data_IF_082134028849
#
_entry.id   IF_082134028849
#
_cell.length_a   1.000
_cell.length_b   1.000
_cell.length_c   1.000
_cell.angle_alpha   90.00
_cell.angle_beta   90.00
_cell.angle_gamma   90.00
#
_symmetry.space_group_name_H-M   'P 1'
#
loop_
_entity.id
_entity.type
_entity.pdbx_description
1 polymer ?
#
# COMPACT_ATOMS: atom_id res chain seq x y z
N UNK A 1 6.62 9.29 -27.13
CA UNK A 1 7.79 10.07 -26.53
C UNK A 1 6.92 10.78 -25.30
N UNK A 2 6.05 11.46 -25.02
CA UNK A 2 5.55 11.80 -23.61
C UNK A 2 5.09 11.26 -22.97
N UNK A 3 4.55 9.92 -23.57
CA UNK A 3 3.49 9.05 -22.43
C UNK A 3 4.56 8.17 -21.99
N UNK A 4 6.12 8.33 -22.51
CA UNK A 4 6.76 7.03 -21.61
C UNK A 4 7.76 8.20 -20.48
N UNK A 5 7.83 9.05 -20.93
CA UNK A 5 8.40 10.26 -19.95
C UNK A 5 7.13 10.09 -18.44
N UNK A 6 5.68 10.43 -19.25
CA UNK A 6 4.67 10.30 -17.70
C UNK A 6 4.70 8.84 -17.20
N UNK A 7 5.18 7.93 -18.24
CA UNK A 7 4.88 6.61 -17.26
C UNK A 7 6.13 6.16 -16.29
N UNK A 8 7.30 6.57 -16.85
CA UNK A 8 8.51 6.26 -16.21
C UNK A 8 8.23 7.40 -14.99
N UNK A 9 8.13 8.53 -15.09
CA UNK A 9 8.07 9.94 -13.88
C UNK A 9 6.97 9.43 -12.48
N UNK A 10 5.41 8.88 -13.09
CA UNK A 10 5.18 8.37 -12.11
C UNK A 10 5.00 6.85 -12.00
N UNK A 11 5.60 6.16 -12.19
CA UNK A 11 6.28 4.66 -11.59
C UNK A 11 7.10 4.46 -10.46
N UNK A 12 8.47 5.75 -11.04
CA UNK A 12 9.47 5.88 -10.13
C UNK A 12 9.37 6.55 -8.47
N UNK A 13 8.34 7.28 -8.84
CA UNK A 13 7.46 8.65 -7.91
C UNK A 13 7.02 7.29 -6.63
N UNK A 14 5.94 6.22 -7.59
CA UNK A 14 5.30 5.39 -6.53
C UNK A 14 5.85 4.30 -5.91
N UNK A 15 7.24 3.96 -6.63
CA UNK A 15 7.90 3.08 -6.57
C UNK A 15 8.89 3.71 -5.03
N UNK A 16 9.40 5.25 -5.34
CA UNK A 16 9.98 5.65 -4.09
C UNK A 16 8.82 5.64 -2.40
N UNK A 17 7.83 6.45 -3.37
CA UNK A 17 6.87 6.76 -1.76
C UNK A 17 6.53 5.59 -1.26
N UNK A 18 6.27 3.97 -2.12
CA UNK A 18 5.99 3.37 -1.17
C UNK A 18 7.63 2.51 -0.46
N UNK A 19 8.56 2.14 -0.95
CA UNK A 19 9.70 2.47 -0.55
C UNK A 19 9.95 3.05 0.63
N UNK A 20 9.25 4.22 1.02
CA UNK A 20 9.94 5.17 2.00
C UNK A 20 8.27 4.53 2.94
N UNK A 21 7.62 3.99 3.07
CA UNK A 21 6.55 3.42 3.94
C UNK A 21 7.39 2.52 4.90
N UNK A 22 8.55 1.44 4.08
CA UNK A 22 8.59 0.20 4.43
C UNK A 22 10.16 0.84 5.18
N UNK A 23 10.91 1.68 4.29
CA UNK A 23 12.09 1.99 5.58
C UNK A 23 12.57 1.65 6.86
N UNK A 24 11.56 2.17 7.74
CA UNK A 24 11.24 2.50 9.35
C UNK A 24 11.36 0.94 9.80
N UNK A 25 9.89 -0.08 9.06
CA UNK A 25 9.25 -1.29 9.50
C UNK A 25 10.51 -2.38 9.02
N UNK A 26 11.39 -1.94 7.74
CA UNK A 26 12.57 -2.90 7.67
C UNK A 26 13.65 -2.57 8.35
N UNK A 27 14.10 -2.04 8.42
CA UNK A 27 14.76 -1.43 9.94
C UNK A 27 14.54 -1.43 11.01
N UNK A 28 13.54 -1.82 11.34
CA UNK A 28 12.67 -1.84 13.08
C UNK A 28 13.97 -2.99 13.62
N UNK A 29 14.27 -4.45 13.58
CA UNK A 29 14.93 -4.82 14.20
C UNK A 29 16.06 -4.39 14.88
N UNK A 30 17.21 -3.44 13.65
CA UNK A 30 18.44 -3.23 13.98
C UNK A 30 18.14 -1.47 14.60
N UNK A 31 17.19 -0.90 14.50
CA UNK A 31 16.81 0.44 15.39
C UNK A 31 16.66 0.06 16.75
N UNK A 32 15.63 -1.24 16.80
CA UNK A 32 15.64 -1.17 18.71
C UNK A 32 16.95 -1.87 18.69
N UNK A 33 17.46 -2.62 18.14
CA UNK A 33 19.20 -2.90 18.92
C UNK A 33 19.94 -1.89 19.17
N UNK A 34 20.12 -0.55 18.69
CA UNK A 34 20.45 0.58 18.35
C UNK A 34 20.04 1.45 19.46
N UNK A 35 18.61 1.51 19.74
CA UNK A 35 18.45 2.49 20.42
C UNK A 35 17.24 2.10 21.66
N UNK A 36 17.32 0.55 21.71
CA UNK A 36 16.89 -0.01 22.95
C UNK A 36 14.79 0.39 22.64
N UNK A 37 14.63 0.92 21.90
CA UNK A 37 12.74 0.95 21.33
C UNK A 37 12.35 -0.60 21.27
N UNK A 38 11.00 -0.78 21.62
CA UNK A 38 10.08 -1.36 21.19
C UNK A 38 10.29 -2.05 19.77
N UNK A 39 9.93 -2.67 18.66
CA UNK A 39 9.80 -3.11 17.32
C UNK A 39 8.75 -2.72 17.51
N UNK A 40 7.61 -3.37 18.18
CA UNK A 40 5.99 -2.68 18.22
C UNK A 40 5.93 -1.45 17.27
N UNK A 41 6.75 -0.80 17.90
CA UNK A 41 6.73 1.11 17.22
C UNK A 41 7.04 1.09 15.88
N UNK A 42 7.30 0.15 14.93
CA UNK A 42 7.11 0.15 13.79
C UNK A 42 5.35 0.15 12.95
N UNK A 43 4.54 -0.69 14.14
CA UNK A 43 3.57 -0.64 13.76
C UNK A 43 3.03 1.38 13.72
N UNK A 44 3.31 1.26 14.80
CA UNK A 44 2.62 2.85 15.05
C UNK A 44 3.21 4.00 13.82
N UNK A 45 4.57 3.27 13.76
CA UNK A 45 5.17 4.49 12.39
C UNK A 45 3.99 4.45 11.72
N UNK A 46 4.05 2.71 10.85
CA UNK A 46 3.31 2.81 9.86
C UNK A 46 1.68 3.35 9.93
N UNK A 47 1.20 3.10 11.07
CA UNK A 47 -0.20 3.70 11.39
C UNK A 47 -0.23 5.30 11.56
N UNK A 48 0.53 5.92 11.70
CA UNK A 48 0.70 7.03 11.33
C UNK A 48 1.17 8.12 9.55
N UNK A 49 1.80 6.71 8.85
CA UNK A 49 2.11 7.46 8.22
C UNK A 49 0.56 7.32 6.87
N UNK A 50 0.25 5.97 7.18
CA UNK A 50 -1.40 6.01 6.11
C UNK A 50 -2.56 6.67 7.59
N UNK A 51 -2.61 6.87 8.18
CA UNK A 51 -3.38 7.80 9.05
C UNK A 51 -3.35 9.40 8.37
N UNK A 52 -2.57 9.70 8.51
CA UNK A 52 -2.07 11.01 7.78
C UNK A 52 -2.14 11.14 6.23
N UNK A 53 -1.70 10.05 5.46
CA UNK A 53 -1.71 10.13 3.82
C UNK A 53 -2.75 9.69 3.59
N UNK A 54 -4.12 9.01 4.84
CA UNK A 54 -5.83 9.26 4.70
C UNK A 54 -6.51 10.33 4.80
N UNK A 55 -6.22 11.24 6.02
CA UNK A 55 -6.69 12.53 5.87
C UNK A 55 -6.17 13.55 4.62
N UNK A 56 -5.04 13.35 4.41
CA UNK A 56 -4.17 14.37 3.29
C UNK A 56 -4.76 14.00 1.61
N UNK A 57 -5.02 12.83 2.08
CA UNK A 57 -5.86 12.15 0.43
C UNK A 57 -7.45 13.39 0.21
N UNK A 58 -7.64 13.16 1.37
CA UNK A 58 -9.50 13.48 1.07
C UNK A 58 -9.26 15.08 0.54
N UNK A 59 -8.08 15.92 0.74
CA UNK A 59 -8.04 17.37 -0.38
C UNK A 59 -7.20 17.56 -1.28
N UNK A 60 -6.51 16.17 -1.91
CA UNK A 60 -5.33 15.72 -2.67
C UNK A 60 -5.81 16.48 -4.24
N UNK A 61 -7.21 16.23 -4.86
CA UNK A 61 -8.04 16.73 -5.48
C UNK A 61 -7.66 18.11 -5.65
N UNK A 62 -8.20 18.72 -4.75
CA UNK A 62 -8.31 20.03 -5.15
C UNK A 62 -6.95 20.65 -4.82
N UNK A 63 -6.03 20.25 -4.01
CA UNK A 63 -4.14 20.78 -4.32
C UNK A 63 -3.83 20.77 -5.68
N UNK A 64 -4.14 19.45 -6.26
CA UNK A 64 -3.74 18.95 -7.66
C UNK A 64 -4.09 20.25 -8.52
N UNK A 65 -5.48 20.14 -8.92
CA UNK A 65 -6.10 21.25 -9.84
C UNK A 65 -5.72 22.94 -9.55
N UNK A 66 -5.13 23.45 -7.94
CA UNK A 66 -4.78 24.44 -7.93
C UNK A 66 -3.35 24.73 -7.92
N UNK A 67 -2.47 23.60 -7.71
CA UNK A 67 -0.78 23.29 -7.74
C UNK A 67 -0.21 22.91 -9.19
N UNK A 68 -0.96 22.20 -9.68
CA UNK A 68 -0.55 21.26 -10.66
C UNK A 68 -0.61 20.19 -10.09
N UNK A 69 -0.44 18.90 -10.96
CA UNK A 69 -0.03 17.32 -10.68
C UNK A 69 1.13 17.45 -10.25
N UNK A 70 2.28 17.72 -11.57
CA UNK A 70 3.99 17.82 -11.10
C UNK A 70 4.11 18.62 -10.09
N UNK A 71 3.99 19.91 -9.84
CA UNK A 71 4.07 20.54 -8.81
C UNK A 71 3.67 19.47 -7.39
N UNK A 72 2.43 19.01 -7.10
CA UNK A 72 2.00 17.96 -6.07
C UNK A 72 2.94 16.94 -6.06
N UNK A 73 3.77 16.06 -7.45
CA UNK A 73 4.40 15.63 -7.08
C UNK A 73 5.62 15.71 -6.30
N UNK A 74 6.24 16.68 -6.84
CA UNK A 74 7.53 17.61 -6.16
C UNK A 74 7.31 17.73 -5.18
N UNK A 75 6.22 18.19 -3.96
CA UNK A 75 6.46 18.78 -3.20
C UNK A 75 6.10 17.61 -2.18
N UNK A 76 5.04 16.47 -2.43
CA UNK A 76 5.45 15.16 -2.05
C UNK A 76 6.20 14.35 -1.95
N UNK A 77 7.76 14.10 -2.95
CA UNK A 77 8.62 13.77 -3.08
C UNK A 77 9.96 14.50 -1.91
N UNK A 78 9.16 15.80 -1.60
CA UNK A 78 10.18 16.55 -0.65
C UNK A 78 9.89 16.72 0.74
N UNK A 79 8.38 16.13 0.52
CA UNK A 79 8.14 15.37 2.59
C UNK A 79 8.47 14.75 2.77
N UNK A 80 8.54 13.68 1.62
CA UNK A 80 9.16 12.30 1.98
C UNK A 80 10.63 12.12 1.74
N UNK A 81 11.34 12.92 1.12
CA UNK A 81 13.02 13.48 1.62
C UNK A 81 13.53 13.96 2.68
N UNK A 82 12.66 14.58 3.24
CA UNK A 82 12.90 15.63 4.75
C UNK A 82 12.63 14.61 5.44
N UNK A 83 11.17 13.81 5.60
CA UNK A 83 10.74 12.86 6.54
C UNK A 83 11.81 11.51 6.61
N UNK A 84 12.30 11.27 5.62
CA UNK A 84 13.80 10.04 5.62
C UNK A 84 14.76 11.08 6.16
N UNK A 85 15.13 12.00 5.91
CA UNK A 85 16.34 12.79 6.54
C UNK A 85 16.33 12.93 8.02
N UNK A 86 14.67 13.09 8.82
CA UNK A 86 14.62 12.93 10.40
C UNK A 86 14.80 11.83 10.48
N UNK A 87 14.42 11.02 9.91
CA UNK A 87 14.88 9.49 10.69
C UNK A 87 16.35 9.06 10.92
N UNK A 88 17.29 9.50 10.20
CA UNK A 88 18.65 10.06 10.10
C UNK A 88 19.19 10.35 11.57
N UNK A 89 18.02 11.40 12.37
CA UNK A 89 18.21 12.11 13.93
C UNK A 89 18.65 10.72 14.84
N UNK A 90 17.77 9.77 14.86
CA UNK A 90 17.60 8.84 15.37
C UNK A 90 16.75 8.96 16.93
N UNK A 91 15.84 10.02 16.54
CA UNK A 91 15.24 9.94 18.03
C UNK A 91 13.41 9.65 17.51
N UNK A 92 12.76 9.77 18.99
CA UNK A 92 11.67 9.26 18.52
C UNK A 92 10.93 10.02 18.61
N UNK A 93 10.57 11.56 18.69
CA UNK A 93 10.09 12.92 17.86
C UNK A 93 11.03 12.83 16.76
N UNK A 94 11.76 12.13 16.04
CA UNK A 94 11.95 12.73 14.49
C UNK A 94 11.29 11.40 13.52
N UNK A 95 11.19 10.08 14.48
CA UNK A 95 10.61 9.06 13.51
C UNK A 95 8.93 9.65 13.35
N UNK A 96 8.37 10.26 14.89
CA UNK A 96 6.80 10.25 14.66
C UNK A 96 6.46 11.53 13.44
N UNK A 97 7.83 12.73 13.57
CA UNK A 97 7.91 13.59 12.65
C UNK A 97 7.95 13.16 11.13
N UNK A 98 9.05 12.19 10.98
CA UNK A 98 9.13 11.72 9.69
C UNK A 98 7.96 10.69 9.03
N UNK A 99 7.33 10.14 9.82
CA UNK A 99 6.29 9.53 9.47
C UNK A 99 5.05 10.02 9.15
N UNK A 100 5.04 11.07 9.59
CA UNK A 100 3.46 12.20 9.71
C UNK A 100 4.33 12.77 8.31
N UNK A 101 5.37 13.10 7.95
CA UNK A 101 5.91 13.91 6.51
C UNK A 101 5.90 12.83 5.31
N UNK A 102 5.90 11.54 5.70
CA UNK A 102 5.82 10.51 5.02
C UNK A 102 4.11 10.20 4.30
N UNK A 103 3.72 10.49 5.37
CA UNK A 103 2.36 10.25 4.99
C UNK A 103 1.70 11.49 4.45
N UNK A 104 2.00 12.36 4.41
CA UNK A 104 1.33 13.54 4.02
C UNK A 104 2.13 14.12 2.45
N UNK A 105 3.34 13.37 2.42
CA UNK A 105 3.69 13.67 1.18
C UNK A 105 3.00 11.75 -0.11
N UNK A 106 3.46 11.10 0.82
CA UNK A 106 2.31 9.54 0.06
C UNK A 106 1.03 9.90 -0.68
N UNK A 107 0.16 11.06 0.13
CA UNK A 107 -1.26 10.90 -0.28
C UNK A 107 -1.45 11.51 -1.61
N UNK A 108 -0.45 12.71 -2.31
CA UNK A 108 -0.34 13.03 -3.72
C UNK A 108 0.14 12.44 -4.40
N UNK A 109 0.65 11.26 -4.17
CA UNK A 109 1.46 10.42 -5.45
C UNK A 109 0.57 9.65 -6.33
N UNK A 110 -0.92 8.89 -5.68
CA UNK A 110 -1.64 7.88 -6.29
C UNK A 110 -2.54 9.23 -7.34
N UNK A 111 -3.13 10.11 -6.78
CA UNK A 111 -4.24 11.24 -7.29
C UNK A 111 -3.38 12.10 -8.49
N UNK A 112 -2.11 12.84 -8.05
CA UNK A 112 -0.94 13.42 -9.15
C UNK A 112 -0.86 12.75 -10.53
N UNK A 113 -0.46 11.23 -10.32
CA UNK A 113 0.08 10.39 -11.17
C UNK A 113 -1.25 10.02 -12.15
N UNK A 114 -2.19 9.68 -11.68
CA UNK A 114 -3.28 9.25 -12.33
C UNK A 114 -4.13 10.49 -13.19
N UNK A 115 -4.06 11.77 -13.10
CA UNK A 115 -3.99 12.78 -13.38
C UNK A 115 -3.43 13.32 -14.61
N UNK A 116 -2.23 13.08 -14.56
CA UNK A 116 -1.00 12.86 -15.20
C UNK A 116 -1.31 12.04 -16.75
N UNK A 117 -1.34 10.62 -16.23
CA UNK A 117 -1.59 9.49 -17.17
C UNK A 117 -2.68 9.72 -17.66
N UNK A 118 -3.46 10.67 -17.39
CA UNK A 118 -5.47 10.34 -17.69
C UNK A 118 -5.49 11.04 -19.00
N UNK A 119 -4.39 12.22 -18.96
CA UNK A 119 -3.61 13.09 -20.67
C UNK A 119 -2.76 12.56 -21.27
N UNK A 120 -2.15 11.45 -20.93
CA UNK A 120 -0.97 10.88 -21.85
C UNK A 120 -1.02 9.97 -22.24
N UNK A 121 -2.75 8.80 -21.81
CA UNK A 121 -2.71 7.34 -22.06
C UNK A 121 -3.58 7.14 -22.76
N UNK A 122 -3.35 7.05 -24.35
CA UNK A 122 -4.64 6.66 -25.14
C UNK A 122 -5.74 5.37 -24.83
N UNK A 123 -6.91 6.04 -25.00
CA UNK A 123 -8.09 5.25 -24.26
C UNK A 123 -7.98 4.01 -23.86
N UNK A 124 -7.94 3.21 -24.91
CA UNK A 124 -7.53 1.67 -25.80
C UNK A 124 -6.33 0.91 -24.99
N UNK A 125 -5.26 1.70 -24.07
CA UNK A 125 -4.18 1.52 -23.52
C UNK A 125 -4.08 1.88 -22.47
N UNK A 126 -5.25 2.83 -21.96
CA UNK A 126 -4.95 3.46 -20.34
C UNK A 126 -5.17 2.18 -19.14
N UNK A 127 -6.06 0.95 -19.08
CA UNK A 127 -5.78 -0.01 -18.13
C UNK A 127 -4.82 -0.48 -18.35
N UNK A 128 -4.21 -0.84 -19.01
CA UNK A 128 -2.88 -1.48 -19.01
C UNK A 128 -1.57 -0.43 -18.74
N UNK A 129 -1.74 0.80 -18.83
CA UNK A 129 -0.84 2.18 -18.29
C UNK A 129 -1.01 2.31 -17.15
N UNK A 130 -1.89 2.37 -16.08
CA UNK A 130 -2.40 2.40 -14.72
C UNK A 130 -1.81 1.36 -14.17
N UNK A 131 -1.94 -0.15 -14.87
CA UNK A 131 -1.93 -0.84 -14.38
C UNK A 131 -0.07 -1.38 -14.48
N UNK A 132 0.41 -1.24 -14.96
CA UNK A 132 1.94 -1.02 -14.98
C UNK A 132 2.79 0.14 -14.39
N UNK A 133 1.87 1.40 -13.75
CA UNK A 133 2.16 2.51 -12.98
C UNK A 133 1.91 1.62 -11.45
N UNK A 134 1.39 0.67 -11.42
CA UNK A 134 0.90 0.21 -10.39
C UNK A 134 1.63 -0.85 -9.34
N UNK A 135 2.31 -1.42 -10.36
CA UNK A 135 3.45 -2.11 -10.00
C UNK A 135 5.14 -1.53 -9.45
N UNK A 136 4.83 0.15 -9.55
CA UNK A 136 5.14 0.40 -8.58
C UNK A 136 5.48 0.06 -6.95
N UNK A 137 4.34 0.26 -6.74
CA UNK A 137 3.99 -0.38 -5.26
C UNK A 137 4.89 -1.77 -5.00
N UNK A 138 4.61 -2.96 -5.47
CA UNK A 138 5.64 -3.81 -5.32
C UNK A 138 6.92 -3.79 -5.36
N UNK A 139 7.07 -2.88 -6.52
CA UNK A 139 8.70 -2.85 -6.73
C UNK A 139 9.00 -1.70 -6.13
N UNK A 140 8.47 -0.87 -5.30
CA UNK A 140 9.27 -0.17 -4.25
C UNK A 140 9.73 -0.94 -2.69
N UNK A 141 8.38 -2.17 -2.73
CA UNK A 141 8.48 -2.97 -1.57
C UNK A 141 9.66 -3.96 -1.47
N UNK A 142 9.86 -4.41 -2.81
CA UNK A 142 11.15 -5.23 -3.65
C UNK A 142 12.13 -4.30 -3.31
N UNK A 143 12.65 -3.31 -3.40
CA UNK A 143 13.66 -2.20 -3.47
C UNK A 143 14.08 -1.96 -1.65
N UNK A 144 12.76 -1.83 -1.17
CA UNK A 144 12.95 -1.74 -0.04
C UNK A 144 13.59 -2.70 1.24
N UNK A 145 13.06 -3.80 0.83
CA UNK A 145 13.50 -5.41 1.15
C UNK A 145 15.59 -5.77 0.91
N UNK A 146 15.51 -5.07 -0.27
CA UNK A 146 17.14 -5.27 -1.05
C UNK A 146 17.88 -3.92 -0.30
N UNK A 147 17.60 -3.08 -0.59
CA UNK A 147 18.34 -1.63 -0.53
C UNK A 147 18.48 -1.18 1.77
N UNK A 148 17.41 -1.78 1.96
CA UNK A 148 17.58 -1.31 3.48
C UNK A 148 18.33 -2.06 4.31
N UNK A 149 18.61 -3.56 4.44
CA UNK A 149 19.81 -4.47 4.84
C UNK A 149 20.78 -4.08 4.39
N UNK A 150 21.18 -3.86 2.91
CA UNK A 150 22.38 -3.69 1.60
C UNK A 150 22.92 -2.53 2.77
N UNK A 151 22.27 -1.12 2.78
CA UNK A 151 22.49 0.22 3.25
C UNK A 151 23.39 0.32 4.50
N UNK A 152 22.11 -1.08 5.28
CA UNK A 152 22.86 -0.75 6.86
C UNK A 152 24.32 -1.48 7.12
N UNK A 153 24.31 -2.77 6.42
CA UNK A 153 25.08 -3.81 6.64
C UNK A 153 26.44 -2.98 5.67
N UNK A 154 26.69 -2.18 4.95
CA UNK A 154 27.41 -1.80 4.04
C UNK A 154 28.51 -0.70 5.04
N UNK A 155 27.20 0.49 5.70
CA UNK A 155 27.72 1.59 5.90
C UNK A 155 27.02 1.89 7.73
N UNK A 156 26.06 2.16 7.68
CA UNK A 156 24.99 2.60 8.82
C UNK A 156 23.53 2.61 8.38
N UNK A 157 22.96 2.95 9.53
CA UNK A 157 21.15 3.48 9.33
C UNK A 157 21.24 4.79 9.23
N UNK A 158 22.22 5.67 9.49
CA UNK A 158 21.67 7.15 9.17
C UNK A 158 22.18 7.47 7.72
N UNK A 159 23.23 6.57 7.16
CA UNK A 159 23.24 6.68 5.34
C UNK A 159 22.62 5.87 4.72
N UNK A 160 21.89 5.18 5.32
CA UNK A 160 20.38 4.33 4.76
C UNK A 160 19.09 5.28 4.45
N UNK A 161 19.22 6.11 5.25
CA UNK A 161 17.80 7.20 5.62
C UNK A 161 18.14 8.28 4.49
N UNK A 162 19.45 8.99 4.31
CA UNK A 162 20.17 9.78 3.70
C UNK A 162 20.00 9.58 2.35
N UNK A 163 20.21 8.31 2.11
CA UNK A 163 20.51 7.75 0.34
C UNK A 163 19.04 7.36 0.17
N UNK A 164 18.36 6.93 0.86
CA UNK A 164 16.53 6.88 0.28
C UNK A 164 15.96 8.39 0.53
N UNK A 165 16.48 9.24 1.27
CA UNK A 165 16.12 10.64 0.99
C UNK A 165 16.81 11.06 0.05
N UNK A 166 17.53 11.15 -0.35
CA UNK A 166 18.53 11.97 -1.39
C UNK A 166 18.30 11.13 -3.18
N UNK A 167 17.53 9.95 -3.08
CA UNK A 167 16.81 9.18 -3.87
C UNK A 167 15.76 10.21 -4.28
N UNK A 168 14.75 10.34 -3.64
CA UNK A 168 13.09 11.06 -3.40
C UNK A 168 13.55 12.35 -4.11
N UNK A 169 14.76 13.39 -3.30
CA UNK A 169 14.99 14.74 -3.52
C UNK A 169 15.31 14.74 -5.04
N UNK A 170 16.46 13.85 -5.47
CA UNK A 170 16.74 13.77 -7.01
C UNK A 170 15.84 13.38 -8.08
N UNK A 171 14.58 12.64 -7.27
CA UNK A 171 13.20 12.57 -8.63
C UNK A 171 12.57 14.13 -8.31
N UNK A 172 12.64 14.30 -7.31
CA UNK A 172 11.48 15.96 -7.04
C UNK A 172 12.18 17.18 -8.25
N UNK A 173 13.54 16.75 -8.41
CA UNK A 173 14.31 17.88 -8.81
C UNK A 173 13.91 17.52 -10.26
N UNK A 174 14.16 15.99 -10.56
CA UNK A 174 13.97 15.52 -12.17
C UNK A 174 12.26 16.20 -12.76
N UNK A 175 11.25 15.76 -11.57
CA UNK A 175 10.29 16.46 -11.60
C UNK A 175 10.15 17.92 -12.46
N UNK A 176 11.22 18.51 -12.23
CA UNK A 176 11.21 19.98 -12.68
C UNK A 176 11.35 20.08 -14.12
N UNK A 177 12.08 19.60 -14.59
CA UNK A 177 11.86 19.65 -16.17
C UNK A 177 10.76 19.08 -16.88
N UNK A 178 10.27 18.48 -16.54
CA UNK A 178 8.63 17.82 -16.80
C UNK A 178 7.27 19.06 -16.78
N UNK A 179 7.99 19.07 -15.40
CA UNK A 179 6.16 20.14 -14.74
C UNK A 179 5.79 21.29 -15.29
N UNK A 180 6.20 22.43 -16.19
CA UNK A 180 5.24 23.31 -17.17
C UNK A 180 4.49 22.39 -18.37
N UNK A 181 4.91 20.63 -18.52
CA UNK A 181 4.16 20.41 -19.16
C UNK A 181 3.33 19.45 -18.80
N UNK A 182 2.97 19.42 -17.67
CA UNK A 182 2.53 18.40 -16.64
C UNK A 182 1.54 19.36 -15.97
N UNK A 183 1.50 20.53 -15.74
CA UNK A 183 1.05 21.09 -15.14
C UNK A 183 -0.07 22.02 -16.11
N UNK A 184 -0.16 21.97 -16.86
CA UNK A 184 -0.94 22.84 -18.01
C UNK A 184 -2.19 23.05 -17.30
N UNK A 185 -3.06 22.15 -17.12
CA UNK A 185 -4.44 21.85 -17.33
C UNK A 185 -4.73 22.80 -14.97
N UNK A 186 -3.89 23.29 -14.60
CA UNK A 186 -3.95 23.99 -13.36
C UNK A 186 -4.77 24.99 -13.55
N UNK A 187 -5.75 25.47 -12.16
CA UNK A 187 -6.58 26.20 -11.93
C UNK A 187 -6.31 27.34 -11.00
N UNK A 188 -5.34 27.80 -10.77
CA UNK A 188 -5.06 29.00 -9.79
C UNK A 188 -5.63 29.03 -8.67
N UNK A 189 -7.25 29.54 -9.13
CA UNK A 189 -8.25 30.27 -8.34
C UNK A 189 -9.28 28.74 -7.82
N UNK A 190 -8.82 28.07 -8.03
CA UNK A 190 -9.40 26.82 -7.91
C UNK A 190 -9.57 26.72 -5.90
N UNK A 191 -11.13 26.52 -5.82
CA UNK A 191 -10.80 27.03 -4.26
C UNK A 191 -11.14 25.42 -3.62
N UNK A 192 -10.47 24.82 -2.63
CA UNK A 192 -10.04 23.70 -1.94
C UNK A 192 -11.90 23.50 -0.97
N UNK A 193 -12.60 22.42 -1.44
CA UNK A 193 -13.57 22.10 -0.99
C UNK A 193 -13.35 20.70 0.26
N UNK A 194 -13.50 21.01 1.48
CA UNK A 194 -13.28 20.21 2.26
C UNK A 194 -14.13 19.03 2.77
N UNK A 195 -15.29 19.73 2.32
CA UNK A 195 -17.16 18.81 2.88
C UNK A 195 -16.98 17.51 1.53
N UNK A 196 -16.62 17.62 0.28
CA UNK A 196 -16.48 17.11 -0.39
C UNK A 196 -16.55 15.74 -0.02
N UNK A 197 -15.42 15.19 0.66
CA UNK A 197 -14.68 14.00 1.15
C UNK A 197 -15.99 13.20 2.00
N UNK A 198 -16.68 13.95 2.77
CA UNK A 198 -17.72 13.50 3.85
C UNK A 198 -18.78 13.03 2.84
N UNK A 199 -19.72 13.98 1.75
CA UNK A 199 -20.02 12.96 1.15
C UNK A 199 -19.74 11.44 0.20
N UNK A 200 -18.67 12.00 -0.43
CA UNK A 200 -17.75 10.54 -1.14
C UNK A 200 -17.82 9.32 0.08
N UNK A 201 -17.16 9.94 1.32
CA UNK A 201 -16.94 8.31 2.58
C UNK A 201 -18.86 7.79 2.45
N UNK A 202 -19.79 8.42 2.33
CA UNK A 202 -20.95 8.46 3.04
C UNK A 202 -21.74 7.55 1.58
N UNK A 203 -21.52 8.22 0.19
CA UNK A 203 -21.88 7.39 -0.62
C UNK A 203 -21.23 6.10 -1.01
N UNK A 204 -20.58 5.64 -0.66
CA UNK A 204 -19.85 4.13 -0.55
C UNK A 204 -20.36 3.19 0.83
N UNK A 205 -20.49 3.99 2.05
CA UNK A 205 -20.35 3.00 3.30
C UNK A 205 -22.39 2.61 3.38
N UNK A 206 -23.09 3.53 2.90
CA UNK A 206 -24.40 3.41 3.16
C UNK A 206 -24.88 2.10 2.11
N UNK A 207 -24.71 2.35 0.40
CA UNK A 207 -25.17 1.02 -0.45
C UNK A 207 -24.74 -0.13 -0.43
N UNK A 208 -25.23 -1.81 -0.03
CA UNK A 208 -24.68 -2.86 0.48
C UNK A 208 -23.40 -3.20 -0.19
N UNK A 209 -24.03 -2.86 -1.78
CA UNK A 209 -22.66 -3.53 -2.67
C UNK A 209 -21.57 -2.93 -2.18
N UNK A 210 -21.23 -1.61 -2.00
CA UNK A 210 -20.27 -1.22 -2.20
C UNK A 210 -19.69 -0.91 -0.62
N UNK A 211 -20.96 -0.96 0.08
CA UNK A 211 -20.18 -1.83 1.70
C UNK A 211 -19.48 -2.79 1.81
N UNK A 212 -19.34 -3.95 1.28
CA UNK A 212 -19.17 -5.13 1.50
C UNK A 212 -17.68 -4.59 0.68
N UNK A 213 -17.63 -4.10 -0.42
CA UNK A 213 -16.11 -3.51 -0.71
C UNK A 213 -15.30 -3.09 0.07
N UNK A 214 -16.05 -1.81 0.63
CA UNK A 214 -15.31 -1.76 1.76
C UNK A 214 -14.87 -2.29 3.16
N UNK A 215 -15.95 -3.36 3.23
CA UNK A 215 -14.98 -4.22 4.33
C UNK A 215 -14.10 -4.89 3.80
N UNK A 216 -13.76 -5.25 2.58
CA UNK A 216 -13.14 -6.19 2.28
C UNK A 216 -11.26 -5.43 1.66
N UNK A 217 -11.80 -4.10 1.10
CA UNK A 217 -10.55 -3.22 0.89
C UNK A 217 -10.13 -2.69 2.26
N UNK A 218 -10.49 -2.68 3.20
CA UNK A 218 -10.05 -2.53 4.98
C UNK A 218 -8.94 -3.57 5.43
N UNK A 219 -10.28 -4.78 5.20
CA UNK A 219 -9.17 -5.93 5.70
C UNK A 219 -8.04 -6.67 4.73
N UNK A 220 -8.21 -6.31 3.67
CA UNK A 220 -6.89 -6.67 2.67
C UNK A 220 -6.21 -5.79 2.52
N UNK A 221 -6.26 -4.33 2.85
CA UNK A 221 -5.15 -3.32 3.39
C UNK A 221 -4.52 -3.90 4.88
N UNK A 222 -5.31 -4.01 5.14
CA UNK A 222 -5.00 -3.80 6.82
C UNK A 222 -3.80 -6.12 6.68
N UNK A 223 -4.20 -6.45 6.15
CA UNK A 223 -3.52 -7.73 6.06
C UNK A 223 -1.75 -7.42 5.46
N UNK A 224 -2.29 -6.26 4.52
CA UNK A 224 -0.79 -5.82 3.67
C UNK A 224 -0.53 -4.87 4.64
N UNK A 225 -0.75 -4.54 5.22
CA UNK A 225 0.16 -3.38 6.45
C UNK A 225 0.73 -4.20 7.18
N UNK A 226 -0.05 -4.77 8.08
CA UNK A 226 0.88 -5.97 8.72
C UNK A 226 1.92 -6.60 8.40
N UNK A 227 1.91 -6.81 6.92
CA UNK A 227 3.15 -7.92 6.30
C UNK A 227 3.91 -6.88 5.91
N UNK A 228 4.05 -5.54 5.80
CA UNK A 228 5.18 -4.47 5.36
C UNK A 228 5.34 -4.44 6.91
N UNK A 229 4.72 -3.82 7.91
CA UNK A 229 5.10 -3.46 9.23
C UNK A 229 6.16 -4.41 10.32
N UNK A 230 5.38 -5.81 9.69
CA UNK A 230 6.29 -6.73 10.96
C UNK A 230 6.83 -8.02 10.63
N UNK A 231 6.38 -8.24 9.36
CA UNK A 231 7.13 -9.84 8.67
C UNK A 231 8.59 -9.85 8.47
N UNK A 232 9.68 -8.06 8.14
CA UNK A 232 10.92 -8.65 8.28
C UNK A 232 11.42 -8.73 9.95
N UNK A 233 10.48 -7.83 10.42
CA UNK A 233 10.78 -8.23 12.15
C UNK A 233 10.42 -8.88 12.62
N UNK A 234 9.24 -9.70 12.27
CA UNK A 234 8.98 -11.41 12.97
C UNK A 234 10.01 -12.26 12.23
N UNK A 235 10.79 -12.46 10.87
CA UNK A 235 12.23 -13.24 10.45
C UNK A 235 13.22 -13.06 11.34
N UNK A 236 13.61 -11.84 11.38
CA UNK A 236 14.60 -11.36 12.71
C UNK A 236 14.87 -12.22 14.39
N UNK A 237 13.40 -11.19 14.35
CA UNK A 237 13.54 -11.66 16.26
C UNK A 237 12.63 -12.48 16.21
N UNK A 238 11.44 -13.12 15.64
CA UNK A 238 11.03 -14.54 15.92
C UNK A 238 11.55 -15.53 15.64
N UNK A 239 12.22 -15.63 14.00
CA UNK A 239 12.73 -16.76 13.98
C UNK A 239 14.89 -16.87 13.41
N UNK A 240 15.32 -15.44 13.85
CA UNK A 240 16.89 -15.74 14.03
C UNK A 240 17.13 -15.55 12.99
N UNK A 241 16.57 -15.08 11.86
CA UNK A 241 17.21 -14.57 10.58
C UNK A 241 18.26 -13.68 10.86
N UNK A 242 19.04 -13.31 9.30
CA UNK A 242 19.99 -12.10 9.56
C UNK A 242 18.75 -10.63 8.58
N UNK A 243 18.88 -9.84 9.13
CA UNK A 243 18.27 -8.70 8.36
C UNK A 243 18.18 -8.81 6.81
N UNK A 244 19.36 -9.63 6.47
CA UNK A 244 19.66 -9.48 4.88
C UNK A 244 19.03 -10.71 4.20
N UNK A 245 18.59 -11.66 5.26
CA UNK A 245 17.96 -13.18 4.36
C UNK A 245 16.72 -12.39 4.98
N UNK A 246 16.05 -12.12 5.56
CA UNK A 246 14.57 -11.19 5.86
C UNK A 246 14.35 -10.35 4.93
N UNK A 247 15.11 -9.50 4.61
CA UNK A 247 15.02 -8.67 3.97
C UNK A 247 14.93 -9.05 2.59
N UNK A 248 15.75 -10.12 1.90
CA UNK A 248 15.39 -11.33 0.86
C UNK A 248 14.51 -11.23 0.81
N UNK A 249 14.04 -12.29 1.60
CA UNK A 249 12.82 -12.85 1.66
C UNK A 249 11.31 -12.19 1.53
N UNK A 250 11.36 -11.19 1.93
CA UNK A 250 10.20 -10.28 1.85
C UNK A 250 10.37 -9.87 0.75
N UNK A 251 11.84 -8.95 -0.05
CA UNK A 251 11.84 -8.61 -1.43
C UNK A 251 11.50 -9.21 -2.61
N UNK A 252 11.67 -10.86 -2.09
CA UNK A 252 11.14 -11.93 -3.38
C UNK A 252 9.34 -11.91 -3.14
N UNK A 253 8.83 -12.24 -1.94
CA UNK A 253 7.83 -12.08 -1.98
C UNK A 253 6.64 -10.67 -2.79
N UNK A 254 7.82 -9.53 -2.60
CA UNK A 254 7.13 -8.44 -3.17
C UNK A 254 7.17 -8.52 -4.55
N UNK A 255 8.51 -9.22 -5.18
CA UNK A 255 8.81 -9.30 -6.70
C UNK A 255 7.52 -10.87 -7.04
N UNK A 256 7.10 -11.26 -6.54
CA UNK A 256 6.12 -12.25 -7.28
C UNK A 256 4.92 -11.59 -6.85
N UNK A 257 4.54 -10.60 -6.01
CA UNK A 257 3.11 -9.96 -6.31
C UNK A 257 2.64 -9.31 -7.19
N UNK A 258 3.78 -9.21 -8.23
CA UNK A 258 3.84 -8.28 -9.86
C UNK A 258 2.85 -8.81 -10.44
N UNK A 259 3.46 -10.82 -10.55
CA UNK A 259 2.64 -11.08 -11.32
C UNK A 259 1.44 -11.91 -10.86
N UNK A 260 1.15 -12.19 -9.67
CA UNK A 260 0.02 -12.13 -9.17
C UNK A 260 -1.13 -11.52 -9.10
N UNK A 261 -0.61 -9.91 -9.20
CA UNK A 261 -1.54 -9.39 -9.92
C UNK A 261 -2.06 -9.34 -11.40
N UNK A 262 -1.03 -9.78 -12.51
CA UNK A 262 -1.86 -9.90 -13.43
C UNK A 262 -2.93 -11.23 -13.53
N UNK A 263 -2.35 -12.33 -12.78
CA UNK A 263 -2.93 -14.02 -13.05
C UNK A 263 -4.75 -13.38 -12.21
N UNK A 264 -4.48 -12.70 -11.07
CA UNK A 264 -5.73 -12.63 -10.64
C UNK A 264 -6.62 -10.99 -10.82
N UNK A 265 -5.85 -10.65 -11.83
CA UNK A 265 -6.95 -9.71 -13.03
C UNK A 265 -7.55 -10.51 -14.34
N UNK A 266 -6.81 -11.75 -14.61
CA UNK A 266 -6.86 -12.63 -15.59
C UNK A 266 -7.99 -13.36 -15.51
N UNK A 267 -7.98 -13.96 -13.97
CA UNK A 267 -8.91 -14.75 -13.40
C UNK A 267 -10.25 -14.04 -12.64
N UNK A 268 -10.29 -12.65 -12.49
CA UNK A 268 -11.19 -12.04 -12.30
C UNK A 268 -11.99 -11.64 -13.80
N UNK A 269 -11.35 -11.52 -15.16
CA UNK A 269 -11.94 -11.43 -16.21
C UNK A 269 -12.99 -12.42 -16.74
N UNK A 270 -12.53 -14.00 -16.19
CA UNK A 270 -13.26 -14.91 -16.79
C UNK A 270 -14.12 -15.45 -15.63
N UNK A 271 -13.89 -15.53 -14.63
CA UNK A 271 -14.92 -15.88 -13.30
C UNK A 271 -15.92 -15.26 -12.82
N UNK A 272 -15.60 -13.64 -12.98
CA UNK A 272 -16.02 -12.22 -12.45
C UNK A 272 -15.19 -11.83 -11.08
N UNK A 273 -14.99 -10.46 -10.65
CA UNK A 273 -14.76 -10.04 -9.77
C UNK A 273 -15.04 -10.97 -7.94
N UNK A 274 -16.39 -11.05 -8.01
CA UNK A 274 -16.69 -11.21 -6.86
C UNK A 274 -16.43 -13.16 -6.26
N UNK A 275 -16.03 -14.21 -6.93
CA UNK A 275 -15.89 -15.17 -6.89
C UNK A 275 -14.28 -15.12 -6.18
N UNK A 276 -13.87 -14.44 -7.84
CA UNK A 276 -12.31 -14.04 -7.36
C UNK A 276 -12.12 -13.34 -5.91
N UNK A 277 -12.54 -12.52 -5.59
CA UNK A 277 -12.58 -11.79 -3.89
C UNK A 277 -12.72 -12.52 -2.84
N UNK A 278 -13.94 -13.38 -2.93
CA UNK A 278 -14.15 -14.56 -1.78
C UNK A 278 -12.89 -15.38 -1.90
N UNK A 279 -12.32 -16.02 -3.00
CA UNK A 279 -11.01 -16.78 -3.14
C UNK A 279 -10.54 -16.27 -2.18
N UNK A 280 -9.62 -14.88 -2.50
CA UNK A 280 -8.63 -13.88 -1.71
C UNK A 280 -9.06 -13.84 -0.69
N UNK A 281 -9.73 -13.77 0.31
CA UNK A 281 -10.35 -13.53 1.66
C UNK A 281 -9.91 -14.50 2.08
N UNK A 282 -10.63 -15.94 1.49
CA UNK A 282 -9.85 -17.41 2.76
C UNK A 282 -8.78 -17.40 2.37
N UNK A 283 -7.82 -17.51 1.31
CA UNK A 283 -6.62 -17.76 1.10
C UNK A 283 -5.91 -16.88 2.01
N UNK A 284 -6.68 -15.29 2.37
CA UNK A 284 -5.32 -14.46 3.19
C UNK A 284 -5.79 -14.93 4.84
N UNK A 285 -7.00 -15.28 4.69
CA UNK A 285 -6.78 -16.18 6.10
C UNK A 285 -5.98 -17.04 6.55
N UNK A 286 -6.23 -18.25 5.54
CA UNK A 286 -5.33 -19.42 6.42
C UNK A 286 -4.12 -18.62 6.19
N UNK A 287 -3.47 -18.29 4.62
CA UNK A 287 -2.03 -18.16 5.23
C UNK A 287 -1.53 -17.09 5.92
N UNK A 288 -2.34 -16.13 6.29
CA UNK A 288 -2.13 -15.26 7.58
C UNK A 288 -2.18 -15.83 8.83
N UNK A 289 -2.73 -17.17 9.00
CA UNK A 289 -2.81 -18.23 10.15
C UNK A 289 -1.51 -18.88 9.94
N UNK A 290 -1.31 -19.65 8.76
CA UNK A 290 -0.45 -20.50 8.53
C UNK A 290 1.16 -19.10 9.15
N UNK A 291 1.26 -18.37 8.82
CA UNK A 291 2.48 -17.38 8.67
C UNK A 291 2.39 -17.22 10.74
N UNK A 292 1.49 -17.02 11.27
CA UNK A 292 1.75 -17.19 12.92
C UNK A 292 2.36 -18.13 13.25
N UNK A 293 2.38 -19.97 12.49
CA UNK A 293 2.84 -21.24 12.87
C UNK A 293 4.34 -21.06 12.85
N UNK A 294 4.99 -20.56 11.64
CA UNK A 294 6.25 -20.24 11.49
C UNK A 294 7.03 -20.03 12.66
N UNK A 295 7.90 -21.04 12.86
CA UNK A 295 9.44 -20.82 14.01
C UNK A 295 10.68 -21.28 13.11
N UNK A 296 11.62 -21.30 14.38
CA UNK A 296 13.02 -21.19 13.60
C UNK A 296 13.05 -22.45 13.05
N UNK A 297 12.75 -23.74 13.74
CA UNK A 297 12.78 -25.16 12.57
C UNK A 297 12.30 -24.96 11.38
N UNK A 298 11.78 -24.09 10.58
CA UNK A 298 11.34 -24.11 9.61
C UNK A 298 12.44 -24.42 8.10
N UNK A 299 12.56 -24.86 7.56
CA UNK A 299 13.77 -24.70 6.34
C UNK A 299 13.13 -23.29 5.64
N UNK A 300 13.93 -22.54 5.30
CA UNK A 300 14.17 -20.90 4.57
C UNK A 300 13.02 -21.22 3.54
N UNK A 301 13.20 -22.03 2.69
CA UNK A 301 12.14 -22.50 0.96
C UNK A 301 10.61 -22.26 1.56
N UNK A 302 10.11 -23.21 2.65
CA UNK A 302 8.68 -23.04 3.47
C UNK A 302 8.80 -21.53 3.74
N UNK A 303 9.29 -20.87 4.57
CA UNK A 303 9.31 -19.79 4.96
C UNK A 303 8.63 -18.56 3.91
N UNK A 304 9.75 -18.90 2.88
CA UNK A 304 9.76 -18.02 1.71
C UNK A 304 8.20 -18.16 0.63
N UNK A 305 7.95 -19.81 0.92
CA UNK A 305 6.93 -19.84 0.29
C UNK A 305 5.45 -19.23 0.84
N UNK A 306 5.45 -19.35 1.67
CA UNK A 306 4.66 -18.48 2.82
C UNK A 306 4.57 -17.17 2.66
N UNK A 307 5.53 -16.17 2.71
CA UNK A 307 6.01 -15.41 2.27
C UNK A 307 5.79 -14.66 0.76
N UNK A 308 5.37 -15.46 0.04
CA UNK A 308 5.33 -15.42 -1.64
C UNK A 308 3.76 -15.55 -1.65
N UNK A 309 3.19 -16.26 -1.04
CA UNK A 309 1.70 -16.71 -0.95
C UNK A 309 0.50 -15.89 0.13
N UNK A 310 1.01 -15.23 0.76
CA UNK A 310 1.19 -13.70 1.37
C UNK A 310 0.85 -13.03 0.39
N UNK A 311 1.99 -12.54 -0.26
CA UNK A 311 2.44 -11.28 -1.26
C UNK A 311 1.56 -11.41 -2.20
N UNK A 312 1.10 -12.94 -2.60
CA UNK A 312 0.37 -13.63 -4.05
C UNK A 312 -1.23 -12.79 -3.39
N UNK A 313 -1.58 -12.70 -2.58
CA UNK A 313 -3.04 -12.94 -1.99
C UNK A 313 -3.16 -11.26 -1.64
N UNK A 314 -2.37 -10.87 -0.43
CA UNK A 314 -2.66 -9.70 0.40
C UNK A 314 -1.71 -8.31 -0.39
N UNK A 315 -1.19 -8.77 -1.28
CA UNK A 315 -0.77 -7.49 -1.85
C UNK A 315 -1.32 -7.47 -3.56
N UNK A 316 -2.00 -8.60 -3.73
CA UNK A 316 -2.14 -8.47 -5.59
C UNK A 316 -3.48 -8.13 -5.46
N UNK A 317 -4.72 -7.86 -4.79
CA UNK A 317 -6.35 -7.66 -5.13
C UNK A 317 -6.68 -6.63 -5.75
N UNK A 318 -5.82 -5.57 -5.76
CA UNK A 318 -6.65 -4.55 -5.97
C UNK A 318 -7.04 -4.28 -7.21
N UNK A 319 -6.43 -5.04 -8.10
CA UNK A 319 -7.05 -5.14 -10.16
C UNK A 319 -8.58 -5.52 -9.79
N UNK A 320 -8.76 -6.79 -8.70
CA UNK A 320 -10.20 -7.20 -9.25
C UNK A 320 -10.87 -6.30 -8.11
N UNK A 321 -10.90 -5.49 -7.37
CA UNK A 321 -11.65 -4.73 -6.30
C UNK A 321 -12.22 -3.60 -7.30
N UNK A 322 -11.16 -3.06 -8.08
CA UNK A 322 -11.15 -1.86 -8.59
C UNK A 322 -11.80 -2.19 -10.14
N UNK A 323 -12.42 -3.72 -10.49
CA UNK A 323 -13.13 -3.97 -11.47
C UNK A 323 -14.41 -4.26 -11.07
N UNK A 324 -14.67 -4.67 -9.88
CA UNK A 324 -15.85 -4.55 -9.14
C UNK A 324 -16.69 -3.37 -8.79
N UNK A 325 -15.55 -2.10 -8.37
CA UNK A 325 -16.36 -0.82 -8.23
C UNK A 325 -16.59 -0.17 -9.07
N UNK A 326 -16.05 -0.72 -10.50
CA UNK A 326 -16.48 -0.55 -12.16
C UNK A 326 -17.78 -0.81 -12.23
N UNK A 327 -17.59 -2.10 -12.08
CA UNK A 327 -19.16 -2.90 -12.56
C UNK A 327 -20.04 -2.35 -11.95
N UNK A 328 -19.86 -1.78 -10.63
CA UNK A 328 -21.38 -1.73 -9.54
C UNK A 328 -21.64 0.30 -9.94
N UNK A 329 -20.73 0.63 -10.03
CA UNK A 329 -20.73 2.21 -10.54
C UNK A 329 -21.61 3.00 -12.05
N UNK A 330 -22.51 3.79 -11.09
CA UNK A 330 -23.01 4.89 -12.75
C UNK A 330 -22.13 5.35 -13.30
N UNK A 331 -22.55 5.05 -14.74
CA UNK A 331 -21.17 6.29 -15.98
C UNK A 331 -21.44 7.50 -14.56
N UNK A 332 -20.23 8.03 -15.32
CA UNK A 332 -19.15 9.13 -14.78
C UNK A 332 -19.25 9.10 -12.99
N UNK A 333 -19.48 7.87 -12.02
CA UNK A 333 -19.35 7.72 -10.79
C UNK A 333 -18.32 6.91 -10.37
N UNK A 334 -17.84 6.30 -11.40
CA UNK A 334 -16.43 5.02 -10.58
C UNK A 334 -15.22 6.18 -10.22
N UNK A 335 -15.05 6.85 -10.60
CA UNK A 335 -13.33 7.83 -10.18
C UNK A 335 -14.13 7.72 -8.56
N UNK A 336 -15.23 8.77 -8.20
CA UNK A 336 -15.74 8.77 -6.81
C UNK A 336 -16.17 8.14 -5.75
N UNK A 337 -16.70 6.36 -6.53
CA UNK A 337 -16.76 5.21 -5.50
C UNK A 337 -15.40 4.57 -5.74
N UNK A 338 -14.74 4.73 -6.32
CA UNK A 338 -13.07 4.25 -6.14
C UNK A 338 -12.29 4.74 -5.05
N UNK A 339 -12.41 6.31 -5.25
CA UNK A 339 -11.75 7.12 -4.28
C UNK A 339 -12.27 6.74 -2.30
N UNK A 340 -13.71 7.09 -2.82
CA UNK A 340 -14.63 6.42 -1.31
C UNK A 340 -14.30 4.80 -0.77
N UNK A 341 -14.36 3.81 -1.64
CA UNK A 341 -13.62 3.22 -0.88
C UNK A 341 -12.03 2.58 -0.88
N UNK A 342 -11.10 3.12 -1.48
CA UNK A 342 -9.74 3.38 -1.06
C UNK A 342 -9.66 3.94 -0.10
N UNK A 343 -10.60 4.89 0.61
CA UNK A 343 -9.78 5.79 1.53
C UNK A 343 -11.09 4.76 2.77
N UNK A 344 -11.05 3.90 2.82
CA UNK A 344 -10.98 2.78 3.96
C UNK A 344 -10.43 1.91 3.84
N UNK A 345 -9.80 1.73 2.92
CA UNK A 345 -8.59 0.66 2.60
C UNK A 345 -6.93 1.42 3.58
N UNK A 346 -6.99 2.97 3.46
CA UNK A 346 -6.07 3.26 3.82
C UNK A 346 -6.30 3.13 5.38
N UNK A 347 -7.34 3.27 6.28
CA UNK A 347 -8.00 3.09 7.45
C UNK A 347 -7.78 2.01 8.02
N UNK A 348 -7.33 0.71 6.95
CA UNK A 348 -7.30 -0.82 7.49
C UNK A 348 -5.80 -1.00 7.43
N UNK A 349 -4.95 -0.16 6.92
CA UNK A 349 -3.68 0.01 6.62
C UNK A 349 -2.69 1.11 7.54
N UNK A 350 -3.74 1.59 8.64
CA UNK A 350 -3.59 2.23 9.74
C UNK A 350 -3.84 1.35 11.04
N UNK A 351 -5.35 0.82 11.08
CA UNK A 351 -5.96 0.02 12.34
C UNK A 351 -4.38 -1.32 12.48
N UNK A 352 -4.41 -1.85 11.63
CA UNK A 352 -3.67 -2.97 11.66
C UNK A 352 -2.83 -3.46 12.16
N UNK A 353 -1.61 -2.68 11.55
CA UNK A 353 -0.43 -2.38 12.15
C UNK A 353 -0.54 -2.37 13.40
N UNK A 354 -1.44 -0.42 14.04
CA UNK A 354 -1.06 -0.70 14.82
C UNK A 354 -1.63 -1.37 16.16
N UNK A 355 -2.95 -1.85 15.89
CA UNK A 355 -3.31 -3.27 16.75
C UNK A 355 -2.26 -4.28 16.69
N UNK A 356 -2.12 -4.62 15.82
CA UNK A 356 -0.99 -5.87 15.89
C UNK A 356 0.61 -5.58 16.68
N UNK A 357 0.81 -4.04 16.81
CA UNK A 357 2.02 -3.90 17.52
C UNK A 357 1.32 -3.54 18.57
N UNK A 358 0.35 -2.57 19.47
CA UNK A 358 -0.06 -3.29 20.77
C UNK A 358 -0.32 -4.69 21.34
N UNK A 359 -0.59 -5.77 20.31
CA UNK A 359 -0.89 -7.13 20.58
C UNK A 359 0.62 -7.45 21.08
N UNK A 360 1.56 -7.23 20.35
CA UNK A 360 3.32 -7.54 20.40
C UNK A 360 3.87 -7.13 21.74
N UNK A 361 3.35 -5.69 21.56
CA UNK A 361 3.78 -5.23 22.93
C UNK A 361 3.18 -5.93 24.21
N UNK A 362 2.15 -6.54 24.57
CA UNK A 362 1.36 -6.73 25.49
C UNK A 362 1.51 -8.10 25.60
N UNK A 363 1.71 -9.35 24.53
CA UNK A 363 2.43 -10.21 24.25
C UNK A 363 3.34 -10.83 23.95
N UNK A 364 4.27 -10.13 23.40
CA UNK A 364 6.10 -10.78 22.82
C UNK A 364 5.41 -11.67 21.45
N UNK A 365 4.20 -12.39 21.02
CA UNK A 365 4.14 -13.01 20.04
C UNK A 365 3.93 -11.99 18.54
N UNK A 366 4.81 -11.98 17.50
CA UNK A 366 4.32 -12.09 16.13
C UNK A 366 3.39 -12.96 15.87
N UNK A 367 3.77 -14.30 16.11
CA UNK A 367 2.48 -15.64 15.69
C UNK A 367 0.99 -15.54 15.73
N UNK A 368 1.13 -14.95 16.79
CA UNK A 368 -0.64 -14.50 17.53
C UNK A 368 -0.52 -13.47 16.61
N UNK A 369 -0.18 -12.22 16.48
CA UNK A 369 -0.70 -11.25 15.51
C UNK A 369 -1.03 -11.61 14.21
N UNK A 370 -0.50 -12.34 13.42
CA UNK A 370 -0.58 -12.76 12.53
C UNK A 370 -2.12 -13.82 12.35
N UNK A 371 -2.11 -14.81 13.54
CA UNK A 371 -3.12 -15.46 13.65
C UNK A 371 -4.22 -14.84 13.59
N UNK A 372 -4.62 -13.41 14.66
CA UNK A 372 -5.17 -12.66 15.01
C UNK A 372 -5.97 -11.90 14.11
N UNK A 373 -4.80 -11.52 13.00
CA UNK A 373 -5.38 -10.83 11.59
C UNK A 373 -5.65 -11.49 10.96
N UNK A 374 -5.66 -12.73 10.55
CA UNK A 374 -6.55 -13.77 9.42
C UNK A 374 -7.74 -13.70 10.02
N UNK A 375 -8.86 -13.59 10.98
CA UNK A 375 -10.34 -14.40 10.71
C UNK A 375 -10.95 -13.12 10.33
N UNK A 376 -10.69 -11.76 10.13
CA UNK A 376 -11.58 -11.10 9.50
C UNK A 376 -11.66 -11.13 7.82
N UNK A 377 -10.62 -11.24 7.14
CA UNK A 377 -10.41 -12.02 5.68
C UNK A 377 -11.04 -13.19 5.08
N UNK A 378 -10.96 -13.95 6.39
CA UNK A 378 -12.58 -15.40 6.51
C UNK A 378 -13.86 -14.92 5.99
N UNK A 379 -14.36 -14.01 7.11
CA UNK A 379 -15.59 -13.36 7.02
C UNK A 379 -15.89 -12.72 5.52
N UNK A 380 -14.77 -11.96 5.27
CA UNK A 380 -14.91 -11.25 4.27
C UNK A 380 -15.07 -12.39 3.04
N UNK A 381 -13.94 -13.18 2.80
CA UNK A 381 -14.19 -14.47 1.74
C UNK A 381 -15.73 -14.64 1.68
N UNK A 382 -16.45 -15.62 2.92
CA UNK A 382 -17.57 -15.96 2.73
C UNK A 382 -18.63 -14.92 2.62
N UNK A 383 -18.76 -13.55 3.04
CA UNK A 383 -19.57 -12.75 1.99
C UNK A 383 -19.98 -12.49 0.55
N UNK A 384 -18.85 -12.99 0.38
CA UNK A 384 -18.51 -12.57 -1.44
C UNK A 384 -18.91 -14.20 -1.48
N UNK A 385 -18.54 -15.04 -1.10
CA UNK A 385 -19.17 -16.49 -1.59
C UNK A 385 -20.60 -16.40 -1.32
N UNK A 386 -20.92 -15.99 -0.38
CA UNK A 386 -22.80 -16.22 0.21
C UNK A 386 -23.60 -15.38 -1.26
N UNK A 387 -22.85 -14.15 -0.92
CA UNK A 387 -23.55 -12.88 -2.59
C UNK A 387 -23.68 -13.55 -3.97
N UNK A 388 -22.65 -14.21 -4.11
CA UNK A 388 -22.35 -14.43 -5.64
C UNK A 388 -23.06 -16.07 -5.64
N UNK A 389 -23.20 -16.73 -3.94
CA UNK A 389 -24.31 -17.75 -4.70
C UNK A 389 -25.81 -17.44 -4.44
N UNK A 390 -26.51 -16.23 -3.94
CA UNK A 390 -27.28 -16.07 -3.77
C UNK A 390 -28.05 -15.47 -5.54
N UNK A 391 -27.22 -14.49 -5.74
CA UNK A 391 -27.00 -13.97 -7.32
C UNK A 391 -27.17 -14.96 -8.31
N UNK A 392 -26.55 -15.99 -8.39
CA UNK A 392 -26.46 -17.53 -8.97
C UNK A 392 -27.61 -18.49 -8.93
N UNK A 393 -28.40 -17.87 -7.71
CA UNK A 393 -29.73 -18.94 -7.31
C UNK A 393 -30.47 -17.94 -7.99
N UNK A 394 -30.72 -16.70 -8.12
CA UNK A 394 -31.61 -15.42 -8.32
C UNK A 394 -31.80 -15.80 -10.06
N UNK A 395 -30.46 -15.68 -10.74
CA UNK A 395 -30.96 -15.94 -12.34
C UNK A 395 -31.09 -17.22 -12.88
N UNK A 396 -31.29 -18.22 -11.74
CA UNK A 396 -31.09 -19.58 -11.89
C UNK A 396 -33.11 -19.87 -11.98
N UNK A 397 -33.41 -18.80 -10.95
CA UNK A 397 -35.18 -18.75 -11.15
C UNK A 397 -35.81 -17.86 -11.62
N UNK A 398 -34.99 -17.21 -11.98
CA UNK A 398 -35.77 -15.86 -13.01
C UNK A 398 -35.81 -16.36 -14.69
N UNK A 399 -34.86 -17.55 -15.03
CA UNK A 399 -35.35 -17.82 -16.15
C UNK A 399 -36.57 -19.50 -15.91
#
# INVERSE_FOLDING_TARGET
>A
MPIFIAVAATFLQQTLTYMSHLVVPIAAPELSRIFGLPVALAGAHMGIVYLVASVSMAFAGGFIRRFGAARMSQVALLATAIGLALGAVGALWAFALSAFLIGAGSAFSTPASSDILARYAPPKHAPLIFSIKQTGVPAGGMLAGFLVPFLINSWDWQVMFLTLGGSCLALAIAFQAVRKRFDVNRSPNHQINFTQGYYTLRGVIVPRPFRYLVYATFTFCGLQGVFGAFFVAYLVEGLGMTLATAGGTFAFAQAASIAFRIVWGGVAGTWGAKPVIAILGVSMAFIAIACGFMNAAWPHWSVTAIAIAYSATAISWHGVVLAEIANLSKAGETATNTGGVLAFATGGQTAYPALFGLLLATTGSFGLGFILAGPPALLVGLLFFLSYRREAAAERQGM
#
